data_IF_354971806843
#
_entry.id   IF_354971806843
#
_cell.length_a   1.000
_cell.length_b   1.000
_cell.length_c   1.000
_cell.angle_alpha   90.00
_cell.angle_beta   90.00
_cell.angle_gamma   90.00
#
_symmetry.space_group_name_H-M   'P 1'
#
loop_
_entity.id
_entity.type
_entity.pdbx_description
1 polymer ?
#
# COMPACT_ATOMS: atom_id res chain seq x y z
N UNK A 1 -27.32 13.49 66.47
CA UNK A 1 -27.43 12.21 66.41
C UNK A 1 -28.71 11.98 65.22
N UNK A 2 -29.05 11.18 64.27
CA UNK A 2 -30.20 11.15 63.86
C UNK A 2 -31.26 12.00 63.55
N UNK A 3 -31.74 11.88 62.23
CA UNK A 3 -33.28 12.23 61.51
C UNK A 3 -32.65 11.73 60.00
N UNK A 4 -34.11 10.65 59.96
CA UNK A 4 -34.56 10.11 58.57
C UNK A 4 -35.46 9.94 58.52
N UNK A 5 -36.61 9.37 57.56
CA UNK A 5 -36.30 9.93 56.13
C UNK A 5 -37.86 10.52 55.65
N UNK A 6 -37.77 11.23 54.35
CA UNK A 6 -39.02 10.67 53.94
C UNK A 6 -39.14 10.77 52.22
N UNK A 7 -39.82 10.40 51.48
CA UNK A 7 -39.93 10.53 50.17
C UNK A 7 -40.26 11.66 49.35
N UNK A 8 -39.77 12.02 48.20
CA UNK A 8 -40.22 12.16 46.85
C UNK A 8 -39.46 11.96 45.40
N UNK A 9 -39.68 11.09 44.98
CA UNK A 9 -39.47 10.47 43.77
C UNK A 9 -40.04 11.69 42.54
N UNK A 10 -38.80 11.84 41.48
CA UNK A 10 -39.25 12.53 40.48
C UNK A 10 -38.02 11.76 39.23
N UNK A 11 -39.43 10.66 38.54
CA UNK A 11 -37.81 10.57 37.04
C UNK A 11 -37.20 11.64 36.39
N UNK A 12 -35.95 11.40 35.80
CA UNK A 12 -35.17 12.42 35.05
C UNK A 12 -34.94 11.13 33.95
N UNK A 13 -35.69 11.29 32.43
CA UNK A 13 -35.57 9.74 31.88
C UNK A 13 -34.11 9.92 31.31
N UNK A 14 -33.71 8.47 31.09
CA UNK A 14 -32.51 8.57 30.73
C UNK A 14 -32.82 8.81 28.93
N UNK A 15 -32.38 9.91 28.02
CA UNK A 15 -31.82 10.04 27.14
C UNK A 15 -29.97 9.73 26.55
N UNK A 16 -30.77 7.81 26.19
CA UNK A 16 -29.41 7.54 26.19
C UNK A 16 -29.08 8.03 24.93
N UNK A 17 -28.75 9.38 24.41
CA UNK A 17 -27.89 9.53 23.12
C UNK A 17 -27.43 9.05 22.68
N UNK A 18 -27.62 7.57 21.82
CA UNK A 18 -26.96 7.12 21.00
C UNK A 18 -25.59 7.58 20.22
N UNK A 19 -24.41 7.81 20.64
CA UNK A 19 -23.54 8.72 20.10
C UNK A 19 -22.89 7.45 19.20
N UNK A 20 -23.51 6.78 17.79
CA UNK A 20 -23.06 6.35 17.03
C UNK A 20 -21.30 6.94 16.45
N UNK A 21 -20.36 6.63 17.31
CA UNK A 21 -19.07 6.60 16.24
C UNK A 21 -18.74 6.15 15.05
N UNK A 22 -19.26 6.86 14.46
CA UNK A 22 -18.71 6.75 13.09
C UNK A 22 -17.38 6.46 12.94
N UNK A 23 -16.91 5.48 13.12
CA UNK A 23 -15.41 4.70 12.69
C UNK A 23 -14.59 5.72 11.56
N UNK A 24 -13.88 6.73 12.16
CA UNK A 24 -13.40 7.45 11.21
C UNK A 24 -12.29 7.03 10.27
N UNK A 25 -12.53 6.16 9.41
CA UNK A 25 -11.41 5.30 8.96
C UNK A 25 -10.28 6.28 8.60
N UNK A 26 -8.76 5.55 8.57
CA UNK A 26 -8.04 7.04 8.69
C UNK A 26 -7.91 7.37 6.80
N UNK A 27 -8.48 8.75 6.87
CA UNK A 27 -8.06 9.25 5.26
C UNK A 27 -7.00 9.69 5.01
N UNK A 28 -6.05 8.62 4.74
CA UNK A 28 -4.79 9.32 4.51
C UNK A 28 -4.88 10.08 3.52
N UNK A 29 -4.54 11.72 3.02
CA UNK A 29 -4.69 12.35 2.43
C UNK A 29 -3.78 13.42 2.29
N UNK A 30 -2.58 13.03 1.32
CA UNK A 30 -1.50 14.26 0.88
C UNK A 30 -1.94 15.88 0.80
N UNK A 31 -2.08 16.47 1.90
CA UNK A 31 -2.76 18.14 1.89
C UNK A 31 -2.09 18.50 0.94
N UNK A 32 -2.95 18.87 -0.38
CA UNK A 32 -2.52 19.29 -1.28
C UNK A 32 -3.01 20.98 -0.83
N UNK A 33 -2.65 21.67 -0.02
CA UNK A 33 -3.26 22.83 0.61
C UNK A 33 -1.79 24.23 0.51
N UNK A 34 -1.44 24.60 -1.06
CA UNK A 34 -1.17 25.90 -1.03
C UNK A 34 -2.36 26.77 -1.79
N UNK A 35 -2.64 27.54 -1.67
CA UNK A 35 -3.95 28.23 -2.36
C UNK A 35 -3.47 28.81 -3.82
N UNK A 36 -4.05 28.29 -5.28
CA UNK A 36 -3.97 28.29 -6.29
C UNK A 36 -5.25 29.26 -7.02
N UNK A 37 -4.68 30.23 -8.03
CA UNK A 37 -5.73 31.09 -7.52
C UNK A 37 -7.10 30.47 -8.77
N UNK A 38 -8.33 31.08 -8.48
CA UNK A 38 -9.40 30.28 -9.02
C UNK A 38 -10.06 30.26 -10.04
N UNK A 39 -10.50 29.33 -10.81
CA UNK A 39 -11.52 29.62 -12.01
C UNK A 39 -12.55 28.76 -11.86
N UNK A 40 -13.50 28.44 -12.90
CA UNK A 40 -14.98 28.27 -12.02
C UNK A 40 -15.13 26.83 -12.87
N UNK A 41 -16.12 26.31 -11.92
CA UNK A 41 -17.24 24.89 -12.20
C UNK A 41 -17.56 24.95 -13.61
N UNK A 42 -18.05 23.68 -14.05
CA UNK A 42 -19.63 23.57 -14.47
C UNK A 42 -19.88 21.91 -13.81
N UNK A 43 -21.69 22.37 -13.07
CA UNK A 43 -22.61 21.69 -13.68
C UNK A 43 -22.53 20.08 -12.92
N UNK A 44 -23.82 19.54 -13.14
CA UNK A 44 -24.00 18.11 -12.11
C UNK A 44 -24.85 17.16 -12.86
N UNK A 45 -25.14 16.01 -12.41
CA UNK A 45 -26.23 15.18 -12.70
C UNK A 45 -26.09 13.46 -13.79
N UNK A 46 -27.09 12.68 -13.92
CA UNK A 46 -27.00 11.99 -12.50
C UNK A 46 -26.79 10.58 -12.62
N UNK A 47 -27.10 9.47 -11.47
CA UNK A 47 -27.18 8.25 -11.67
C UNK A 47 -28.11 7.26 -12.28
N UNK A 48 -27.70 6.02 -12.85
CA UNK A 48 -28.39 4.83 -12.71
C UNK A 48 -27.69 3.71 -12.68
N UNK A 49 -27.71 2.50 -12.70
CA UNK A 49 -28.96 1.47 -12.06
C UNK A 49 -28.56 0.45 -12.27
N UNK A 50 -29.16 -1.03 -11.21
CA UNK A 50 -28.34 -1.95 -10.75
C UNK A 50 -28.91 -3.43 -12.11
N UNK A 51 -28.64 -4.07 -12.28
CA UNK A 51 -28.63 -5.62 -12.27
C UNK A 51 -27.82 -6.56 -12.19
N UNK A 52 -27.76 -7.45 -11.74
CA UNK A 52 -28.37 -8.70 -11.90
C UNK A 52 -27.17 -10.07 -12.65
N UNK A 53 -27.17 -11.11 -11.68
CA UNK A 53 -26.37 -11.98 -12.01
C UNK A 53 -27.67 -12.98 -12.49
N UNK A 54 -27.48 -14.04 -13.13
CA UNK A 54 -27.23 -15.60 -13.17
C UNK A 54 -26.03 -16.88 -12.63
N UNK A 55 -26.26 -18.21 -12.43
CA UNK A 55 -25.17 -18.94 -12.01
C UNK A 55 -25.79 -20.30 -12.69
N UNK A 56 -24.42 -20.79 -12.74
CA UNK A 56 -24.49 -22.37 -12.45
C UNK A 56 -24.33 -23.83 -13.90
N UNK A 57 -23.86 -24.20 -14.39
CA UNK A 57 -23.93 -25.90 -14.89
C UNK A 57 -22.74 -26.92 -14.58
N UNK A 58 -22.58 -27.50 -14.20
CA UNK A 58 -21.98 -29.29 -14.63
C UNK A 58 -22.70 -30.23 -14.34
N UNK A 59 -22.59 -31.56 -14.64
CA UNK A 59 -21.74 -32.18 -14.50
C UNK A 59 -20.50 -32.81 -15.61
N UNK A 60 -20.19 -34.33 -15.28
CA UNK A 60 -20.32 -35.15 -14.62
C UNK A 60 -18.84 -36.72 -14.87
N UNK A 61 -18.80 -36.85 -13.57
CA UNK A 61 -18.65 -38.21 -13.51
C UNK A 61 -16.99 -39.17 -13.97
N UNK A 62 -16.66 -40.03 -13.20
CA UNK A 62 -15.21 -40.74 -13.53
C UNK A 62 -15.79 -42.30 -14.36
N UNK A 63 -15.19 -43.25 -14.43
CA UNK A 63 -14.15 -43.99 -13.49
C UNK A 63 -12.90 -44.34 -13.38
N UNK A 64 -12.32 -45.11 -12.04
CA UNK A 64 -10.73 -46.02 -12.82
C UNK A 64 -10.79 -46.79 -13.17
N UNK A 65 -9.88 -47.87 -13.14
CA UNK A 65 -9.50 -48.40 -12.73
C UNK A 65 -8.32 -49.15 -12.33
N UNK A 66 -7.91 -49.91 -10.92
CA UNK A 66 -7.09 -50.35 -10.09
C UNK A 66 -6.30 -51.43 -10.83
N UNK A 67 -4.51 -51.39 -10.01
CA UNK A 67 -3.65 -52.61 -11.21
C UNK A 67 -2.59 -52.36 -9.72
N UNK A 68 -2.03 -53.07 -9.23
CA UNK A 68 -1.02 -53.02 -8.09
C UNK A 68 0.02 -54.22 -7.85
N UNK A 69 1.37 -54.22 -8.64
CA UNK A 69 2.00 -55.23 -8.23
C UNK A 69 3.60 -54.18 -8.37
N UNK A 70 4.16 -54.56 -7.38
CA UNK A 70 6.00 -54.30 -7.33
C UNK A 70 6.38 -55.32 -6.95
N UNK A 71 7.62 -55.97 -7.32
CA UNK A 71 9.08 -55.05 -6.35
C UNK A 71 10.15 -55.51 -7.06
N UNK A 72 11.20 -54.10 -6.16
CA UNK A 72 12.41 -54.81 -5.56
C UNK A 72 13.60 -54.57 -6.90
N UNK A 73 14.53 -53.20 -6.78
CA UNK A 73 15.80 -52.80 -6.41
C UNK A 73 16.78 -52.02 -6.14
N UNK A 74 17.07 -51.92 -5.44
CA UNK A 74 17.79 -50.91 -4.37
C UNK A 74 19.56 -50.71 -5.05
N UNK A 75 19.56 -49.70 -5.50
CA UNK A 75 21.27 -48.72 -5.31
C UNK A 75 21.46 -47.91 -3.87
N UNK A 76 22.69 -47.90 -3.22
CA UNK A 76 23.16 -47.40 -2.54
C UNK A 76 23.10 -45.88 -2.66
N UNK A 77 23.26 -45.04 -1.50
CA UNK A 77 22.76 -43.80 -1.39
C UNK A 77 24.34 -43.27 -1.88
N UNK A 78 24.30 -42.28 -2.89
CA UNK A 78 25.19 -40.85 -3.31
C UNK A 78 24.98 -39.61 -1.87
N UNK A 79 25.93 -39.13 -1.50
CA UNK A 79 25.60 -37.83 -0.85
C UNK A 79 25.16 -37.46 -1.44
N UNK A 80 24.25 -36.62 -0.42
CA UNK A 80 22.87 -35.96 -0.90
C UNK A 80 23.45 -34.09 -1.22
N UNK A 81 23.88 -33.49 -2.25
CA UNK A 81 24.60 -32.21 -2.10
C UNK A 81 22.87 -31.93 -1.72
N UNK A 82 23.03 -31.06 -0.83
CA UNK A 82 22.54 -30.00 0.36
C UNK A 82 21.82 -29.50 -0.72
N UNK A 83 20.09 -30.15 -1.21
CA UNK A 83 19.23 -29.30 -2.41
C UNK A 83 19.04 -28.22 -1.54
N UNK A 84 19.33 -27.05 -2.10
CA UNK A 84 18.87 -25.52 -1.99
C UNK A 84 17.38 -25.40 -1.80
N UNK A 85 16.87 -25.11 -1.09
CA UNK A 85 15.41 -25.28 -0.48
C UNK A 85 14.43 -24.51 -1.75
N UNK A 86 13.85 -25.14 -2.22
CA UNK A 86 13.35 -24.81 -3.43
C UNK A 86 12.13 -23.82 -2.83
N UNK A 87 12.60 -22.57 -3.39
CA UNK A 87 12.28 -21.26 -3.91
C UNK A 87 10.85 -21.81 -5.54
N UNK A 88 9.96 -20.95 -4.48
CA UNK A 88 8.59 -21.53 -6.03
C UNK A 88 9.24 -20.67 -7.26
N UNK A 89 9.29 -21.13 -8.26
CA UNK A 89 9.62 -20.93 -9.69
C UNK A 89 8.55 -20.54 -10.50
N UNK A 90 8.27 -19.35 -10.24
CA UNK A 90 7.27 -18.50 -10.53
C UNK A 90 7.08 -16.88 -10.05
N UNK A 91 7.20 -16.57 -8.82
CA UNK A 91 7.00 -15.69 -8.19
C UNK A 91 7.82 -14.81 -8.52
N UNK A 92 7.38 -13.30 -8.61
CA UNK A 92 7.95 -12.25 -9.23
C UNK A 92 9.30 -11.59 -8.24
N UNK A 93 10.09 -11.25 -8.42
CA UNK A 93 11.24 -10.90 -7.59
C UNK A 93 10.75 -9.15 -7.41
N UNK A 94 11.28 -9.10 -5.98
CA UNK A 94 10.49 -8.17 -5.75
C UNK A 94 11.64 -6.39 -6.44
N UNK A 95 11.49 -5.06 -6.61
CA UNK A 95 11.93 -4.29 -7.33
C UNK A 95 13.31 -3.81 -6.63
N UNK A 96 13.52 -4.04 -5.17
CA UNK A 96 14.12 -3.63 -4.13
C UNK A 96 14.88 -4.61 -3.14
N UNK A 97 14.74 -6.40 -4.08
CA UNK A 97 15.66 -7.29 -3.91
C UNK A 97 17.06 -7.21 -4.90
N UNK A 98 17.31 -5.76 -5.33
CA UNK A 98 18.53 -5.63 -6.00
C UNK A 98 19.56 -5.07 -4.94
N UNK A 99 20.92 -5.15 -5.75
CA UNK A 99 21.56 -3.79 -4.66
C UNK A 99 21.28 -2.77 -4.93
N UNK A 100 21.62 -1.87 -3.56
CA UNK A 100 20.97 -0.66 -2.91
C UNK A 100 21.47 0.57 -3.15
N UNK A 101 20.74 1.42 -4.43
CA UNK A 101 21.53 2.53 -4.87
C UNK A 101 22.34 3.21 -4.22
N UNK A 102 23.43 4.05 -4.99
CA UNK A 102 24.27 4.68 -4.20
C UNK A 102 23.36 6.20 -3.41
N UNK A 103 23.48 6.60 -2.47
CA UNK A 103 22.94 7.82 -2.16
C UNK A 103 22.98 9.30 -2.92
N UNK A 104 23.73 9.16 -3.52
CA UNK A 104 24.32 10.15 -4.85
C UNK A 104 23.27 9.92 -6.04
N UNK A 105 22.69 8.64 -6.71
CA UNK A 105 22.26 8.39 -7.42
C UNK A 105 21.06 8.69 -7.26
N UNK A 106 20.16 9.38 -5.98
CA UNK A 106 19.12 9.56 -5.82
C UNK A 106 19.08 11.40 -5.90
N UNK A 107 17.92 11.54 -6.47
CA UNK A 107 17.78 13.23 -5.43
C UNK A 107 17.96 13.74 -4.03
N UNK A 108 19.01 14.26 -3.27
CA UNK A 108 19.07 14.40 -2.28
C UNK A 108 18.27 14.57 -1.61
N UNK A 109 16.84 15.18 -1.77
CA UNK A 109 15.93 15.25 -0.78
C UNK A 109 15.58 14.02 0.02
N UNK A 110 15.76 12.79 -0.80
CA UNK A 110 15.03 11.81 -0.16
C UNK A 110 16.20 11.68 1.04
N UNK A 111 16.98 12.07 1.36
CA UNK A 111 18.11 11.43 2.08
C UNK A 111 18.28 12.63 3.35
N UNK A 112 17.12 13.77 2.77
CA UNK A 112 17.41 14.57 3.28
C UNK A 112 16.03 14.95 4.32
N UNK A 113 15.17 14.36 3.59
CA UNK A 113 13.51 14.22 4.52
C UNK A 113 13.68 12.46 5.45
N UNK A 114 14.21 11.62 4.70
CA UNK A 114 14.50 10.34 5.60
C UNK A 114 15.34 10.71 6.72
N UNK A 115 16.28 11.29 6.96
CA UNK A 115 16.84 11.77 8.17
C UNK A 115 15.92 12.39 8.92
N UNK A 116 14.84 12.98 8.80
CA UNK A 116 13.83 13.91 10.16
C UNK A 116 12.72 12.87 10.38
N UNK A 117 12.89 11.41 10.05
CA UNK A 117 11.52 10.32 10.13
C UNK A 117 12.20 9.86 11.41
N UNK A 118 11.34 9.63 12.46
CA UNK A 118 11.33 9.15 13.69
C UNK A 118 11.98 7.89 13.77
N UNK A 119 11.14 6.70 12.78
CA UNK A 119 11.25 5.45 12.46
C UNK A 119 12.64 5.31 11.50
N UNK A 120 14.00 6.11 11.28
CA UNK A 120 14.59 5.96 10.30
C UNK A 120 15.47 4.52 10.67
N UNK A 121 15.55 4.43 11.54
CA UNK A 121 16.60 3.55 11.95
C UNK A 121 15.95 1.95 11.97
N UNK A 122 15.01 1.74 11.54
CA UNK A 122 13.93 0.68 10.67
C UNK A 122 13.54 0.27 9.66
N UNK A 123 12.81 1.58 9.24
CA UNK A 123 12.82 2.53 7.50
C UNK A 123 13.53 2.72 6.74
N UNK A 124 14.20 2.31 6.19
CA UNK A 124 15.11 2.76 4.92
C UNK A 124 14.43 3.30 4.32
N UNK A 125 15.24 4.28 3.19
CA UNK A 125 14.94 5.18 2.20
C UNK A 125 14.44 4.17 0.78
N UNK A 126 13.47 4.34 0.44
CA UNK A 126 12.63 3.65 -0.82
C UNK A 126 12.21 4.56 -1.91
N UNK A 127 13.19 4.61 -3.08
CA UNK A 127 13.30 5.61 -4.00
C UNK A 127 12.97 4.91 -5.58
N UNK A 128 11.82 6.14 -5.82
CA UNK A 128 11.73 6.09 -7.53
C UNK A 128 13.15 6.26 -9.03
N UNK A 129 13.79 5.73 -9.07
CA UNK A 129 15.15 5.51 -9.40
C UNK A 129 14.65 5.81 -10.97
N UNK A 130 15.23 6.72 -11.62
CA UNK A 130 14.82 7.29 -13.03
C UNK A 130 13.47 7.93 -12.87
N UNK A 131 13.02 8.64 -11.93
CA UNK A 131 11.70 9.23 -11.88
C UNK A 131 12.18 11.01 -12.45
N UNK A 132 13.05 11.25 -12.25
CA UNK A 132 14.08 12.56 -12.13
C UNK A 132 14.57 12.80 -13.59
N UNK A 133 14.17 11.83 -14.33
CA UNK A 133 14.86 11.86 -16.02
C UNK A 133 13.47 12.44 -16.76
N UNK A 134 12.68 12.53 -16.15
CA UNK A 134 11.06 13.24 -17.11
C UNK A 134 11.48 14.35 -17.23
N UNK A 135 10.98 15.00 -18.57
CA UNK A 135 11.27 16.53 -18.97
C UNK A 135 10.20 17.54 -18.49
N UNK A 136 10.93 18.23 -17.77
CA UNK A 136 10.70 19.32 -17.43
C UNK A 136 9.99 19.10 -15.37
N UNK A 137 10.76 17.59 -14.74
CA UNK A 137 9.87 17.37 -13.64
C UNK A 137 10.81 18.26 -12.58
N UNK A 138 10.12 18.83 -11.57
CA UNK A 138 10.54 18.98 -10.58
C UNK A 138 10.61 18.54 -9.66
N UNK A 139 11.71 17.65 -8.80
CA UNK A 139 11.45 16.66 -7.59
C UNK A 139 11.67 17.61 -6.33
N UNK A 140 10.89 17.72 -5.41
CA UNK A 140 10.91 18.43 -4.07
C UNK A 140 10.33 17.07 -3.01
N UNK A 141 10.18 17.99 -1.64
CA UNK A 141 9.57 17.46 -0.51
C UNK A 141 7.93 17.37 -0.70
N UNK A 142 7.24 16.69 -0.05
CA UNK A 142 5.91 16.22 -0.02
C UNK A 142 5.61 16.47 1.69
N UNK A 143 4.90 17.69 1.86
CA UNK A 143 4.13 17.19 2.94
C UNK A 143 3.15 16.49 3.55
N UNK A 144 3.72 15.68 4.84
CA UNK A 144 3.25 14.15 4.75
C UNK A 144 2.83 14.56 6.62
N UNK A 145 2.23 13.85 7.25
CA UNK A 145 1.75 14.26 8.79
C UNK A 145 2.72 13.03 9.58
N UNK A 146 3.30 12.55 9.32
CA UNK A 146 4.70 12.17 9.96
C UNK A 146 5.83 11.67 8.58
N UNK A 147 6.55 10.95 9.35
CA UNK A 147 7.40 10.09 8.28
C UNK A 147 8.29 11.12 7.48
N UNK A 148 8.48 10.42 5.99
CA UNK A 148 8.95 11.20 5.31
C UNK A 148 8.65 11.17 3.89
N UNK A 149 8.41 12.22 2.81
CA UNK A 149 7.80 12.02 1.80
C UNK A 149 8.57 13.07 0.11
N UNK A 150 8.66 11.88 -0.67
CA UNK A 150 8.89 13.14 -1.75
C UNK A 150 8.26 13.07 -3.10
N UNK A 151 7.78 14.34 -3.56
CA UNK A 151 7.16 14.67 -4.76
C UNK A 151 7.64 15.10 -6.28
N UNK A 152 7.47 14.58 -6.91
CA UNK A 152 7.76 14.96 -8.53
C UNK A 152 6.31 15.73 -9.65
N UNK A 153 6.57 17.22 -9.80
CA UNK A 153 6.21 18.02 -9.85
C UNK A 153 6.12 17.46 -11.74
N UNK A 154 5.24 17.85 -12.19
CA UNK A 154 5.39 17.56 -13.86
C UNK A 154 4.87 19.43 -14.27
N UNK A 155 5.13 19.87 -15.09
CA UNK A 155 4.53 21.15 -15.97
C UNK A 155 3.30 21.09 -15.46
N UNK A 156 2.38 22.05 -15.13
CA UNK A 156 0.97 22.80 -14.59
C UNK A 156 0.73 21.18 -13.75
N UNK A 157 1.07 20.17 -13.58
CA UNK A 157 0.83 19.19 -12.64
C UNK A 157 1.63 19.28 -11.02
N UNK A 158 1.13 19.68 -9.97
CA UNK A 158 1.97 19.31 -8.87
C UNK A 158 1.64 18.23 -7.86
N UNK A 159 2.68 17.33 -7.47
CA UNK A 159 2.69 16.09 -7.04
C UNK A 159 1.77 15.10 -8.20
N UNK A 160 2.41 14.92 -9.36
CA UNK A 160 1.87 14.71 -10.15
C UNK A 160 2.43 12.88 -10.15
N UNK A 161 3.20 12.39 -9.29
CA UNK A 161 3.41 11.41 -8.44
C UNK A 161 4.32 11.11 -7.60
N UNK A 162 4.73 10.44 -7.04
CA UNK A 162 5.63 10.11 -4.92
C UNK A 162 5.83 9.04 -4.89
N UNK A 163 6.44 8.89 -3.66
CA UNK A 163 6.58 7.76 -2.93
C UNK A 163 6.94 8.88 -1.31
N UNK A 164 6.37 8.08 -0.47
CA UNK A 164 6.58 8.03 1.02
C UNK A 164 6.66 7.44 2.25
N UNK A 165 7.29 7.58 2.90
CA UNK A 165 7.37 6.31 4.23
C UNK A 165 6.55 6.80 5.31
N UNK A 166 5.59 6.35 5.58
CA UNK A 166 4.44 6.85 6.43
C UNK A 166 4.76 7.53 7.56
N UNK A 167 5.73 6.84 8.18
CA UNK A 167 6.05 7.27 9.94
C UNK A 167 5.20 5.87 10.35
N UNK A 168 4.36 5.56 10.02
CA UNK A 168 3.34 4.48 10.53
C UNK A 168 4.46 2.91 10.49
N UNK A 169 4.61 1.99 11.52
CA UNK A 169 4.56 0.69 11.47
C UNK A 169 3.28 0.02 11.11
N UNK A 170 3.49 -1.74 10.59
CA UNK A 170 2.13 -2.47 9.97
C UNK A 170 1.66 -3.07 11.45
N UNK A 171 0.62 -2.70 11.55
CA UNK A 171 -0.34 -2.63 12.48
C UNK A 171 -1.08 -3.54 11.94
N UNK A 172 -1.47 -4.04 11.08
CA UNK A 172 -2.40 -4.74 10.60
C UNK A 172 -3.93 -3.79 9.96
N UNK A 173 -4.02 -2.82 10.27
CA UNK A 173 -5.73 -1.86 9.61
C UNK A 173 -5.38 -1.72 8.49
N UNK A 174 -5.77 -3.12 7.60
CA UNK A 174 -7.27 -3.03 6.90
C UNK A 174 -7.64 -1.96 5.85
N UNK A 175 -6.76 -1.34 5.17
CA UNK A 175 -6.59 -1.01 3.96
C UNK A 175 -7.02 -2.29 2.80
N UNK A 176 -8.06 -1.89 2.11
CA UNK A 176 -8.63 -2.96 1.29
C UNK A 176 -8.40 -1.92 -0.23
N UNK A 177 -7.62 -2.72 -1.61
CA UNK A 177 -7.77 -2.24 -2.19
C UNK A 177 -8.26 -3.55 -3.33
N UNK A 178 -8.71 -2.91 -4.51
CA UNK A 178 -8.94 -4.36 -5.76
C UNK A 178 -8.17 -4.98 -5.92
N UNK A 179 -6.69 -4.35 -6.07
CA UNK A 179 -5.33 -4.92 -6.67
C UNK A 179 -4.10 -5.15 -6.09
N UNK A 180 -3.57 -6.38 -6.27
CA UNK A 180 -2.20 -6.88 -5.20
C UNK A 180 -1.19 -7.09 -6.08
N UNK A 181 -0.13 -6.94 -5.77
CA UNK A 181 1.41 -7.67 -5.93
C UNK A 181 1.69 -8.01 -4.96
N UNK A 182 2.25 -9.68 -4.72
CA UNK A 182 2.71 -10.21 -3.80
C UNK A 182 4.72 -10.91 -4.79
N UNK A 183 5.51 -10.28 -4.07
CA UNK A 183 7.06 -10.75 -3.67
C UNK A 183 7.54 -11.93 -3.66
N UNK A 184 8.44 -12.36 -4.33
CA UNK A 184 8.80 -13.77 -3.91
C UNK A 184 10.32 -13.50 -2.78
N UNK A 185 10.34 -12.32 -1.59
CA UNK A 185 11.10 -12.22 -0.58
C UNK A 185 10.03 -12.18 0.34
N UNK A 186 8.50 -12.04 0.39
CA UNK A 186 7.62 -11.62 1.32
C UNK A 186 7.19 -10.41 1.39
N UNK A 187 7.88 -9.77 0.41
CA UNK A 187 6.67 -8.39 0.19
C UNK A 187 5.43 -8.14 -0.19
N UNK A 188 4.97 -7.05 -0.33
CA UNK A 188 3.88 -6.92 -0.96
C UNK A 188 3.53 -5.32 -1.52
N UNK A 189 2.32 -5.15 -2.19
CA UNK A 189 2.10 -3.95 -2.60
C UNK A 189 0.44 -4.41 -2.81
N UNK A 190 -0.34 -3.23 -2.34
CA UNK A 190 -1.95 -3.18 -2.47
C UNK A 190 -2.17 -1.61 -3.21
N UNK A 191 -3.12 -1.47 -3.73
CA UNK A 191 -3.29 -0.92 -4.51
C UNK A 191 -4.64 -0.71 -5.32
N UNK A 192 -5.24 0.48 -5.95
CA UNK A 192 -5.81 1.06 -6.44
C UNK A 192 -6.18 2.43 -6.22
N UNK A 193 -7.49 2.76 -7.06
CA UNK A 193 -8.00 4.20 -6.80
C UNK A 193 -7.44 5.39 -5.72
N UNK A 194 -7.06 5.94 -5.93
CA UNK A 194 -7.03 6.79 -4.69
C UNK A 194 -7.94 7.33 -3.79
N UNK A 195 -8.47 7.47 -2.46
CA UNK A 195 -9.53 7.48 -1.27
C UNK A 195 -10.45 6.47 -2.24
N UNK A 196 -10.50 5.41 -3.39
CA UNK A 196 -11.40 4.63 -3.69
C UNK A 196 -12.02 5.50 -4.20
N UNK A 197 -11.81 6.74 -5.58
CA UNK A 197 -12.74 7.06 -6.20
C UNK A 197 -12.07 7.88 -7.31
N UNK A 198 -10.83 8.02 -7.28
CA UNK A 198 -10.29 8.57 -8.32
C UNK A 198 -9.72 9.83 -8.43
N UNK A 199 -9.23 11.09 -9.79
CA UNK A 199 -8.51 9.89 -10.55
C UNK A 199 -7.45 9.39 -10.57
N UNK A 200 -6.53 9.87 -9.50
CA UNK A 200 -5.33 9.39 -9.64
C UNK A 200 -5.73 7.70 -8.73
N UNK A 201 -4.06 7.11 -8.94
CA UNK A 201 -3.89 6.03 -8.36
C UNK A 201 -2.98 5.84 -7.37
N UNK A 202 -3.22 5.68 -6.06
CA UNK A 202 -2.50 4.76 -4.98
C UNK A 202 -1.64 3.44 -4.84
N UNK A 203 -0.81 3.35 -4.03
CA UNK A 203 -0.27 2.04 -3.60
C UNK A 203 0.34 2.04 -2.13
N UNK A 204 -0.16 0.89 -1.22
CA UNK A 204 0.49 0.72 0.18
C UNK A 204 1.58 -0.57 -0.43
N UNK A 205 2.87 0.30 0.15
CA UNK A 205 3.51 -0.88 -0.24
C UNK A 205 4.47 -1.68 1.01
N UNK A 206 4.61 -2.90 1.61
CA UNK A 206 5.34 -3.28 2.36
C UNK A 206 6.64 -4.36 2.28
N UNK A 207 7.73 -4.01 2.86
CA UNK A 207 8.69 -4.38 2.42
C UNK A 207 9.60 -5.51 3.44
N UNK A 208 9.53 -6.97 2.92
CA UNK A 208 10.20 -7.67 3.76
C UNK A 208 11.36 -7.53 4.76
N UNK A 209 11.50 -7.70 5.86
CA UNK A 209 12.16 -7.71 7.03
C UNK A 209 12.15 -5.84 7.21
N UNK A 210 11.27 -5.27 6.78
CA UNK A 210 10.89 -3.82 7.44
C UNK A 210 9.71 -3.98 7.65
N UNK A 211 9.27 -3.57 8.70
CA UNK A 211 8.19 -3.09 9.38
C UNK A 211 7.14 -1.91 9.06
N UNK A 212 7.51 -1.41 8.05
CA UNK A 212 7.24 -0.17 7.64
C UNK A 212 6.19 -0.07 6.67
N UNK A 213 5.11 0.65 6.69
CA UNK A 213 4.53 1.26 5.27
C UNK A 213 4.53 2.49 4.98
N UNK A 214 5.02 2.12 3.40
CA UNK A 214 5.16 2.78 2.17
C UNK A 214 3.85 3.33 1.70
N UNK A 215 3.96 4.81 1.19
CA UNK A 215 2.89 5.24 -0.03
C UNK A 215 3.65 5.51 -1.19
N UNK A 216 3.07 4.73 -2.25
CA UNK A 216 3.71 5.39 -3.77
C UNK A 216 2.15 5.95 -4.73
N UNK A 217 2.23 7.51 -5.37
CA UNK A 217 0.93 7.57 -5.60
C UNK A 217 1.33 8.08 -7.11
N UNK A 218 0.53 7.96 -8.28
CA UNK A 218 0.62 8.44 -9.35
C UNK A 218 -0.97 8.89 -9.61
N UNK A 219 -0.88 10.61 -9.82
CA UNK A 219 -1.77 11.33 -9.20
C UNK A 219 -2.52 11.48 -11.41
N UNK A 220 -1.97 11.44 -12.01
CA UNK A 220 -1.55 10.99 -13.18
C UNK A 220 -1.33 9.90 -14.53
N UNK A 221 -1.58 9.75 -15.66
CA UNK A 221 -1.16 8.21 -16.28
C UNK A 221 -2.24 7.12 -15.43
N UNK A 222 -2.99 7.04 -14.65
CA UNK A 222 -3.67 6.04 -14.33
C UNK A 222 -3.04 4.88 -13.51
N UNK A 223 -3.15 3.47 -13.65
CA UNK A 223 -2.94 2.39 -13.14
C UNK A 223 -1.73 1.94 -13.57
N UNK A 224 -1.36 1.99 -15.20
CA UNK A 224 0.05 1.64 -15.68
C UNK A 224 1.22 2.20 -14.76
N UNK A 225 1.16 3.49 -14.89
CA UNK A 225 2.18 4.81 -14.37
C UNK A 225 2.18 4.33 -12.84
N UNK A 226 1.35 3.70 -12.17
CA UNK A 226 1.85 3.60 -10.63
C UNK A 226 2.53 2.08 -10.66
N UNK A 227 2.30 1.09 -11.26
CA UNK A 227 2.83 0.17 -12.03
C UNK A 227 4.42 0.07 -12.58
N UNK A 228 4.27 0.84 -13.47
CA UNK A 228 5.68 1.80 -13.47
C UNK A 228 6.63 2.05 -12.61
N UNK A 229 6.09 3.26 -11.55
CA UNK A 229 6.59 3.73 -10.48
C UNK A 229 6.98 2.50 -9.52
N UNK A 230 6.16 1.67 -9.36
CA UNK A 230 6.55 -0.13 -8.47
C UNK A 230 7.58 -0.51 -9.04
N UNK A 231 7.49 -0.64 -10.09
CA UNK A 231 8.85 -1.30 -10.78
C UNK A 231 10.28 -0.78 -10.90
N UNK A 232 10.42 1.01 -10.65
CA UNK A 232 11.08 1.57 -10.54
C UNK A 232 11.84 1.60 -8.78
N UNK A 233 11.06 1.02 -7.91
CA UNK A 233 11.16 1.41 -6.59
C UNK A 233 12.63 0.84 -6.05
N UNK A 234 14.17 1.37 -5.63
CA UNK A 234 14.87 1.01 -5.41
C UNK A 234 15.40 1.36 -3.92
N UNK A 235 15.75 0.31 -2.75
CA UNK A 235 16.19 0.74 -1.60
C UNK A 235 17.58 1.51 -1.70
N UNK A 236 17.34 2.81 -1.07
CA UNK A 236 18.83 3.68 -0.94
C UNK A 236 19.85 3.21 0.29
N UNK A 237 21.41 3.26 -0.39
CA UNK A 237 22.19 3.16 0.73
C UNK A 237 22.08 4.80 1.91
N UNK A 238 22.30 4.05 3.29
CA UNK A 238 22.02 5.21 4.39
C UNK A 238 23.87 4.65 5.03
N UNK A 239 24.15 6.47 5.69
CA UNK A 239 25.12 6.20 6.54
C UNK A 239 24.60 5.45 7.43
#
# INVERSE_FOLDING_TARGET
MKIAPSLLALAIGLLTLGVQAEETKPRFRVHNTDPAPAARAPAKAPAAAAATAPAAAAPAARPSPTGSTAPASKPAPAPATLSSSGKPAGAQRAPWDTARVAASAVPAVYLAEWKKAKNRARCAPLALVGGEKTPGVTVRRANFSDGWAVAYDLPGQRSAYGVAGTGLDLDGKGYTFPNSLTFADGSSAHYGLSGGTGPGYIAYVEVAGQRCLYNVWADVGGQERLEELLRSLRLVQTP
#
